data_IF_744505604919
#
_entry.id   IF_744505604919
#
_cell.length_a   1.000
_cell.length_b   1.000
_cell.length_c   1.000
_cell.angle_alpha   90.00
_cell.angle_beta   90.00
_cell.angle_gamma   90.00
#
_symmetry.space_group_name_H-M   'P 1'
#
loop_
_entity.id
_entity.type
_entity.pdbx_description
1 polymer ?
#
# COMPACT_ATOMS: atom_id res chain seq x y z
N UNK A 1 -18.69 -14.67 13.30
CA UNK A 1 -18.26 -13.24 12.81
C UNK A 1 -16.90 -13.39 12.37
N UNK A 2 -16.05 -12.75 11.57
CA UNK A 2 -14.93 -13.05 10.86
C UNK A 2 -14.11 -12.12 12.07
N UNK A 3 -13.01 -13.13 12.59
CA UNK A 3 -11.55 -12.50 13.39
C UNK A 3 -10.28 -12.20 12.93
N UNK A 4 -10.12 -11.07 12.91
CA UNK A 4 -8.42 -10.75 12.74
C UNK A 4 -7.81 -10.52 13.63
N UNK A 5 -6.45 -11.26 13.31
CA UNK A 5 -4.97 -10.93 14.13
C UNK A 5 -4.25 -9.48 13.74
N UNK A 6 -3.87 -8.58 13.93
CA UNK A 6 -3.23 -7.39 13.24
C UNK A 6 -2.06 -7.55 14.51
N UNK A 7 -1.13 -7.98 13.56
CA UNK A 7 0.17 -8.12 14.50
C UNK A 7 1.16 -7.09 13.84
N UNK A 8 1.84 -6.42 14.83
CA UNK A 8 2.79 -5.15 14.88
C UNK A 8 1.39 -4.06 14.87
N UNK A 9 1.86 -3.25 15.78
CA UNK A 9 0.71 -1.56 15.86
C UNK A 9 1.28 -0.50 15.40
N UNK A 10 2.30 -0.16 14.66
CA UNK A 10 2.75 0.95 13.67
C UNK A 10 1.57 1.66 12.89
N UNK A 11 2.54 2.42 12.48
CA UNK A 11 1.24 3.45 11.63
C UNK A 11 0.17 2.79 10.42
N UNK A 12 1.14 1.26 9.82
CA UNK A 12 0.15 0.90 8.82
C UNK A 12 -0.50 -0.28 9.48
N UNK A 13 -0.16 -0.90 10.62
CA UNK A 13 -0.39 -1.75 11.19
C UNK A 13 -2.07 -1.29 12.33
N UNK A 14 -2.33 -0.03 12.55
CA UNK A 14 -3.37 0.84 13.27
C UNK A 14 -3.62 1.20 11.87
N UNK A 15 -3.49 1.49 10.78
CA UNK A 15 -4.57 1.84 9.84
C UNK A 15 -4.96 0.28 9.24
N UNK A 16 -4.68 -0.58 9.66
CA UNK A 16 -5.30 -2.29 9.11
C UNK A 16 -6.42 -2.70 10.39
N UNK A 17 -6.11 -2.24 11.81
CA UNK A 17 -7.11 -2.42 12.86
C UNK A 17 -8.32 -1.25 12.41
N UNK A 18 -8.02 0.08 12.14
CA UNK A 18 -9.60 0.71 11.71
C UNK A 18 -9.82 -0.13 10.36
N UNK A 19 -9.36 -0.37 9.48
CA UNK A 19 -10.02 -0.79 8.34
C UNK A 19 -10.89 -2.08 8.57
N UNK A 20 -10.43 -3.21 8.93
CA UNK A 20 -11.04 -4.39 9.99
C UNK A 20 -12.30 -3.75 10.44
N UNK A 21 -12.10 -3.17 11.81
CA UNK A 21 -13.15 -3.17 12.47
C UNK A 21 -14.17 -1.97 11.89
N UNK A 22 -14.05 -0.73 10.88
CA UNK A 22 -15.01 -0.41 9.71
C UNK A 22 -15.71 -1.45 9.33
N UNK A 23 -15.24 -2.81 8.84
CA UNK A 23 -15.75 -3.34 8.00
C UNK A 23 -16.39 -4.76 9.31
N UNK A 24 -16.72 -4.21 10.01
CA UNK A 24 -17.39 -5.07 11.50
C UNK A 24 -16.76 -6.41 11.60
N UNK A 25 -15.71 -6.75 11.25
CA UNK A 25 -14.80 -7.93 12.11
C UNK A 25 -14.66 -7.88 13.61
N UNK A 26 -13.95 -8.79 13.92
CA UNK A 26 -13.36 -8.55 15.38
C UNK A 26 -12.17 -8.86 15.31
N UNK A 27 -11.48 -7.17 15.98
CA UNK A 27 -9.76 -7.26 15.42
C UNK A 27 -9.21 -7.73 16.83
N UNK A 28 -8.57 -8.67 16.56
CA UNK A 28 -6.86 -8.86 17.74
C UNK A 28 -6.05 -8.20 17.34
N UNK A 29 -5.64 -6.93 18.19
CA UNK A 29 -4.26 -6.28 17.97
C UNK A 29 -3.17 -6.87 19.12
N UNK A 30 -2.27 -7.37 18.53
CA UNK A 30 -1.01 -7.22 19.28
C UNK A 30 0.27 -6.90 18.89
N UNK A 31 1.13 -6.30 19.40
CA UNK A 31 2.62 -5.83 19.28
C UNK A 31 3.37 -6.17 20.38
N UNK A 32 4.38 -6.56 20.19
CA UNK A 32 5.78 -6.93 20.97
C UNK A 32 6.33 -5.50 22.23
N UNK A 33 5.69 -4.37 21.39
CA UNK A 33 5.94 -3.12 22.78
C UNK A 33 4.17 -2.49 23.13
N UNK A 34 3.82 -3.00 24.26
CA UNK A 34 1.99 -3.14 24.65
C UNK A 34 1.28 -2.08 24.41
N UNK A 35 2.09 -0.31 24.67
CA UNK A 35 1.81 0.81 24.27
C UNK A 35 1.73 1.04 23.21
N UNK A 36 2.42 0.39 21.77
CA UNK A 36 2.01 0.30 20.57
C UNK A 36 0.39 -0.23 20.31
N UNK A 37 -0.01 -1.50 20.78
CA UNK A 37 -1.23 -1.98 20.86
C UNK A 37 -2.06 -1.39 21.49
N UNK A 38 -2.25 -0.63 22.45
CA UNK A 38 -3.07 0.55 23.62
C UNK A 38 -3.02 2.10 22.08
N UNK A 39 -2.09 2.44 21.94
CA UNK A 39 -2.23 3.34 21.11
C UNK A 39 -3.27 2.88 19.41
N UNK A 40 -2.91 1.77 19.55
CA UNK A 40 -3.86 1.31 17.94
C UNK A 40 -5.46 1.18 18.45
N UNK A 41 -5.45 0.93 19.65
CA UNK A 41 -6.82 1.03 20.55
C UNK A 41 -7.54 2.58 20.17
N UNK A 42 -7.00 3.08 20.67
CA UNK A 42 -7.32 4.59 20.78
C UNK A 42 -7.26 5.15 19.65
N UNK A 43 -6.67 4.76 18.48
CA UNK A 43 -6.61 5.48 16.93
C UNK A 43 -7.70 5.18 16.36
N UNK A 44 -8.09 4.05 16.50
CA UNK A 44 -9.59 3.33 16.19
C UNK A 44 -10.64 3.74 16.96
N UNK A 45 -10.82 4.03 17.89
CA UNK A 45 -11.60 4.54 19.35
C UNK A 45 -12.26 6.06 18.75
N UNK A 46 -11.25 7.07 18.26
CA UNK A 46 -11.09 8.41 17.72
C UNK A 46 -11.65 8.47 16.24
N UNK A 47 -11.94 7.36 15.64
CA UNK A 47 -11.97 7.16 13.85
C UNK A 47 -13.40 7.31 13.77
N UNK A 48 -13.55 8.16 13.11
CA UNK A 48 -15.38 8.23 12.93
C UNK A 48 -15.86 6.88 12.13
N UNK A 49 -17.01 6.67 12.28
CA UNK A 49 -17.69 5.53 11.55
C UNK A 49 -16.90 3.89 12.56
N UNK A 50 -16.39 4.01 13.74
CA UNK A 50 -16.22 2.51 13.75
C UNK A 50 -16.98 1.98 15.35
N UNK A 51 -16.67 1.09 15.45
CA UNK A 51 -16.89 0.46 16.32
C UNK A 51 -15.79 -0.10 17.62
N UNK A 52 -16.06 0.66 18.45
CA UNK A 52 -14.92 -0.32 19.27
C UNK A 52 -14.70 -1.42 20.11
N UNK A 53 -15.96 -1.78 19.92
CA UNK A 53 -16.54 -2.80 21.06
C UNK A 53 -15.37 -3.96 20.07
N UNK A 54 -15.42 -3.98 18.77
CA UNK A 54 -15.22 -4.92 18.25
C UNK A 54 -13.31 -5.14 18.39
N UNK A 55 -12.71 -4.20 18.57
CA UNK A 55 -10.90 -4.23 18.52
C UNK A 55 -10.74 -4.47 20.06
N UNK A 56 -9.79 -5.54 20.40
CA UNK A 56 -9.13 -5.95 21.87
C UNK A 56 -7.82 -6.07 21.44
N UNK A 57 -7.20 -5.07 22.63
CA UNK A 57 -5.51 -5.36 22.58
C UNK A 57 -5.52 -6.96 23.59
N UNK A 58 -4.33 -7.59 22.82
CA UNK A 58 -3.88 -8.70 23.59
C UNK A 58 -2.53 -8.54 24.11
N UNK A 59 -2.23 -9.77 25.24
CA UNK A 59 -1.44 -9.58 26.00
C UNK A 59 -0.62 -10.42 25.59
N UNK A 60 -0.33 -11.29 25.07
CA UNK A 60 0.38 -12.34 23.66
C UNK A 60 -0.17 -12.61 22.74
N UNK A 61 0.97 -12.98 21.48
CA UNK A 61 0.56 -12.92 20.52
C UNK A 61 -0.43 -14.75 19.92
N UNK A 62 0.01 -15.18 20.95
CA UNK A 62 -0.73 -16.87 21.31
C UNK A 62 -2.39 -16.30 21.62
N UNK A 63 -2.64 -15.27 22.33
CA UNK A 63 -4.09 -14.69 22.47
C UNK A 63 -4.65 -13.87 21.36
N UNK A 64 -3.71 -13.35 20.73
CA UNK A 64 -4.20 -12.37 19.33
C UNK A 64 -4.77 -13.31 18.10
N UNK A 65 -4.09 -14.60 18.30
CA UNK A 65 -4.38 -15.68 17.03
C UNK A 65 -5.64 -16.57 17.26
N UNK A 66 -6.08 -16.84 18.56
CA UNK A 66 -6.74 -17.75 19.01
C UNK A 66 -7.78 -17.10 18.15
N UNK A 67 -8.38 -18.18 17.86
CA UNK A 67 -9.72 -18.31 16.50
C UNK A 67 -9.80 -17.29 15.66
N UNK A 68 -8.45 -16.98 15.07
CA UNK A 68 -8.46 -15.68 13.91
C UNK A 68 -8.62 -16.42 12.84
N UNK A 69 -9.02 -15.62 11.68
CA UNK A 69 -9.62 -16.04 10.18
C UNK A 69 -8.43 -15.68 9.49
N UNK A 70 -7.96 -14.62 9.91
CA UNK A 70 -6.81 -14.09 8.82
C UNK A 70 -5.88 -13.41 9.78
N UNK A 71 -5.04 -13.10 9.23
CA UNK A 71 -3.70 -12.33 10.09
C UNK A 71 -2.63 -11.69 9.70
N UNK A 72 -2.48 -10.22 9.90
CA UNK A 72 -2.26 -8.91 8.94
C UNK A 72 -1.30 -9.01 10.19
N UNK A 73 0.55 -8.92 9.53
CA UNK A 73 1.43 -8.48 9.77
C UNK A 73 2.04 -7.51 9.43
N UNK A 74 2.29 -6.74 10.60
CA UNK A 74 2.84 -4.85 10.33
C UNK A 74 3.82 -4.84 11.26
N UNK A 75 5.06 -6.00 11.51
CA UNK A 75 6.26 -5.48 11.64
C UNK A 75 7.36 -5.01 10.90
N UNK A 76 8.23 -4.81 12.02
CA UNK A 76 9.19 -3.95 10.71
C UNK A 76 9.83 -4.56 10.12
N UNK A 77 10.37 -3.75 9.04
CA UNK A 77 10.85 -4.18 7.33
C UNK A 77 11.97 -4.76 7.32
N UNK A 78 12.61 -6.01 8.27
CA UNK A 78 13.91 -6.22 8.73
C UNK A 78 13.10 -7.68 8.27
N UNK A 79 13.99 -8.63 7.48
CA UNK A 79 14.31 -9.91 6.82
C UNK A 79 13.89 -10.88 8.08
N UNK A 80 15.08 -10.29 9.08
CA UNK A 80 15.33 -11.69 10.57
C UNK A 80 14.01 -11.05 11.29
N UNK A 81 13.48 -10.38 11.43
CA UNK A 81 12.55 -9.94 12.60
C UNK A 81 11.00 -10.82 12.32
N UNK A 82 10.72 -10.28 10.43
CA UNK A 82 9.50 -11.40 9.99
C UNK A 82 10.00 -13.05 9.73
N UNK A 83 11.33 -13.52 9.56
CA UNK A 83 11.59 -14.85 9.77
C UNK A 83 10.84 -15.63 11.29
N UNK A 84 11.52 -14.67 11.93
CA UNK A 84 11.41 -14.66 13.60
C UNK A 84 10.26 -15.03 13.96
N UNK A 85 9.22 -13.84 13.21
CA UNK A 85 7.74 -14.17 13.86
C UNK A 85 6.99 -15.05 12.68
N UNK A 86 7.54 -14.90 11.75
CA UNK A 86 6.62 -15.85 10.97
C UNK A 86 6.79 -17.65 11.65
N UNK A 87 8.21 -18.06 12.07
CA UNK A 87 7.99 -19.56 12.86
C UNK A 87 6.71 -19.38 14.04
N UNK A 88 6.82 -18.57 14.65
CA UNK A 88 5.62 -18.43 15.59
C UNK A 88 4.17 -18.40 15.03
N UNK A 89 3.95 -17.44 13.94
CA UNK A 89 2.48 -17.15 13.32
C UNK A 89 2.86 -18.51 12.62
N UNK A 90 3.14 -19.32 12.17
CA UNK A 90 3.34 -20.64 11.47
C UNK A 90 2.88 -21.92 12.07
N UNK A 91 3.44 -21.88 13.69
CA UNK A 91 3.03 -22.67 14.56
C UNK A 91 1.60 -22.27 15.60
N UNK A 92 1.61 -21.09 15.73
CA UNK A 92 0.24 -20.84 16.29
C UNK A 92 -0.79 -20.59 15.97
N UNK A 93 -0.82 -20.05 14.24
CA UNK A 93 -2.00 -20.00 13.26
C UNK A 93 -2.79 -21.39 13.30
N UNK A 94 -4.38 -21.54 13.52
CA UNK A 94 -4.71 -22.90 12.30
C UNK A 94 -4.51 -22.71 11.31
N UNK A 95 -4.28 -24.05 11.03
CA UNK A 95 -4.04 -24.63 9.45
C UNK A 95 -4.60 -23.94 8.55
N UNK A 96 -5.61 -23.36 8.25
CA UNK A 96 -6.33 -22.89 7.04
C UNK A 96 -5.98 -20.89 7.34
N UNK A 97 -5.66 -20.19 8.21
CA UNK A 97 -5.13 -19.04 8.68
C UNK A 97 -4.33 -18.78 7.29
N UNK A 98 -4.83 -17.61 6.51
CA UNK A 98 -4.01 -17.44 5.61
C UNK A 98 -3.09 -15.64 6.62
N UNK A 99 -1.37 -16.24 6.08
CA UNK A 99 -0.77 -15.52 6.58
C UNK A 99 -0.25 -14.41 6.13
N UNK A 100 -1.00 -13.11 6.09
CA UNK A 100 -0.38 -11.71 5.13
C UNK A 100 0.68 -10.78 5.69
N UNK A 101 1.54 -10.01 5.15
CA UNK A 101 2.70 -9.22 5.45
C UNK A 101 2.56 -8.47 4.53
N UNK A 102 2.24 -6.79 5.32
CA UNK A 102 2.33 -5.37 4.90
C UNK A 102 3.21 -5.20 4.53
N UNK A 103 4.09 -5.73 4.40
CA UNK A 103 5.84 -5.40 3.44
C UNK A 103 5.82 -4.63 2.61
N UNK A 104 6.49 -3.37 2.54
CA UNK A 104 6.48 -2.44 0.97
C UNK A 104 7.29 -3.45 -0.14
N UNK A 105 8.20 -4.01 0.43
CA UNK A 105 9.15 -4.43 -0.26
C UNK A 105 10.25 -5.75 -0.62
N UNK A 106 10.01 -6.21 1.02
CA UNK A 106 10.61 -7.65 0.46
C UNK A 106 9.53 -8.53 0.16
N UNK A 107 9.98 -9.60 -0.72
CA UNK A 107 9.12 -10.80 -1.38
C UNK A 107 8.84 -11.49 -0.41
N UNK A 108 7.56 -12.38 -0.23
CA UNK A 108 7.73 -13.28 1.14
C UNK A 108 8.40 -14.43 1.06
N UNK A 109 8.98 -14.68 0.31
CA UNK A 109 9.46 -15.55 -0.08
C UNK A 109 11.17 -15.66 0.76
N UNK A 110 11.60 -14.62 1.20
CA UNK A 110 13.00 -14.26 1.41
C UNK A 110 12.47 -14.45 3.26
N UNK A 111 11.12 -14.59 3.72
CA UNK A 111 11.24 -14.88 5.17
C UNK A 111 9.72 -15.91 5.61
N UNK A 112 9.55 -16.64 4.59
CA UNK A 112 8.98 -17.72 4.70
C UNK A 112 9.27 -18.70 4.19
N UNK A 113 10.39 -19.36 3.38
CA UNK A 113 10.96 -20.01 2.72
C UNK A 113 10.93 -21.55 3.69
N UNK A 114 11.31 -21.11 5.13
CA UNK A 114 11.62 -22.20 6.27
C UNK A 114 10.51 -23.05 6.41
N UNK A 115 9.48 -22.31 6.29
CA UNK A 115 8.05 -22.76 6.97
C UNK A 115 7.43 -23.69 6.70
N UNK A 116 6.45 -24.94 7.54
CA UNK A 116 6.20 -26.15 7.33
C UNK A 116 5.09 -25.77 6.26
N UNK A 117 4.28 -24.62 6.80
CA UNK A 117 2.95 -24.49 6.00
C UNK A 117 2.73 -23.04 5.21
N UNK A 118 3.78 -23.07 4.68
CA UNK A 118 4.73 -22.10 3.72
C UNK A 118 3.22 -21.26 2.42
N UNK A 119 2.89 -22.30 2.45
CA UNK A 119 1.78 -22.46 0.95
C UNK A 119 0.58 -21.77 1.33
N UNK A 120 0.35 -20.93 2.86
CA UNK A 120 -0.97 -19.77 3.20
C UNK A 120 0.21 -18.86 3.31
N UNK A 121 0.91 -18.20 2.79
CA UNK A 121 1.68 -17.18 3.50
C UNK A 121 1.72 -16.36 2.11
N UNK A 122 1.50 -14.84 2.12
CA UNK A 122 1.43 -14.17 0.90
C UNK A 122 1.63 -13.07 1.51
N UNK A 123 2.24 -11.69 0.59
CA UNK A 123 2.11 -10.24 0.75
C UNK A 123 0.80 -9.70 0.60
N UNK A 124 0.03 -9.14 1.40
CA UNK A 124 -0.98 -8.20 1.13
C UNK A 124 -0.11 -6.77 1.35
N UNK A 125 0.00 -5.61 0.36
CA UNK A 125 1.11 -4.80 0.42
C UNK A 125 -0.40 -3.45 0.26
N UNK A 126 -0.28 -2.90 1.35
CA UNK A 126 -1.43 -1.75 1.43
C UNK A 126 -0.37 -0.28 0.58
N UNK A 127 -1.10 0.29 0.38
CA UNK A 127 -1.12 2.18 0.25
C UNK A 127 -0.90 2.69 1.04
N UNK A 128 0.04 3.70 1.84
CA UNK A 128 -0.47 3.97 3.10
C UNK A 128 -0.90 5.50 2.98
N UNK A 129 -1.58 5.57 3.28
CA UNK A 129 -2.58 5.23 4.46
C UNK A 129 -3.85 4.05 4.22
N UNK A 130 -3.76 2.52 4.50
CA UNK A 130 -4.91 1.83 4.22
C UNK A 130 -6.17 1.70 4.33
N UNK A 131 -6.05 3.27 5.55
CA UNK A 131 -7.93 3.30 5.70
C UNK A 131 -8.39 4.63 4.33
N UNK A 132 -7.42 5.07 3.80
CA UNK A 132 -7.70 5.90 3.03
C UNK A 132 -7.54 5.64 1.57
N UNK A 133 -6.73 5.09 1.41
CA UNK A 133 -6.68 4.39 0.54
C UNK A 133 -6.57 2.92 0.00
N UNK A 134 -7.84 2.13 -0.90
CA UNK A 134 -8.31 1.33 -0.81
C UNK A 134 -7.28 -0.20 -1.38
N UNK A 135 -6.55 0.75 -2.50
CA UNK A 135 -5.49 -0.17 -3.28
C UNK A 135 -4.56 -1.44 -2.60
N UNK A 136 -4.42 -2.51 -2.00
CA UNK A 136 -4.03 -3.56 -1.74
C UNK A 136 -3.50 -4.12 -3.33
N UNK A 137 -2.02 -4.75 -3.00
CA UNK A 137 -1.41 -5.94 -3.96
C UNK A 137 -1.44 -6.80 -3.34
N UNK A 138 -1.86 -8.05 -3.75
CA UNK A 138 -1.82 -9.56 -3.26
C UNK A 138 -0.53 -10.32 -3.89
N UNK A 139 0.76 -10.69 -3.33
CA UNK A 139 2.01 -10.99 -3.96
C UNK A 139 2.29 -12.17 -3.82
N UNK A 140 2.07 -13.42 -4.45
CA UNK A 140 2.07 -14.92 -3.99
C UNK A 140 3.70 -14.88 -4.06
N UNK A 141 4.27 -15.72 -2.64
CA UNK A 141 5.37 -16.60 -2.92
C UNK A 141 5.45 -17.37 -4.09
N UNK A 142 6.68 -18.43 -4.02
CA UNK A 142 6.49 -19.42 -5.60
C UNK A 142 5.84 -20.83 -5.23
N UNK A 143 5.44 -20.33 -3.38
CA UNK A 143 4.47 -21.70 -3.11
C UNK A 143 3.67 -21.22 -2.64
N UNK A 144 3.09 -19.97 -2.48
CA UNK A 144 1.44 -19.61 -2.30
C UNK A 144 0.60 -20.63 -2.71
N UNK A 145 -0.46 -20.79 -2.16
CA UNK A 145 -1.47 -21.98 -2.59
C UNK A 145 -2.67 -21.19 -3.70
N UNK A 146 -3.10 -20.76 -5.18
CA UNK A 146 -3.89 -20.12 -5.68
C UNK A 146 -4.94 -19.70 -4.94
N UNK A 147 -5.31 -20.57 -4.41
CA UNK A 147 -6.71 -20.43 -3.28
C UNK A 147 -6.31 -19.61 -2.13
N UNK A 148 -5.17 -19.54 -1.88
CA UNK A 148 -4.98 -18.38 -0.78
C UNK A 148 -4.61 -16.87 -0.86
N UNK A 149 -4.34 -16.68 -2.59
CA UNK A 149 -4.74 -15.53 -2.92
C UNK A 149 -5.96 -15.34 -3.16
N UNK A 150 -7.15 -16.26 -3.76
CA UNK A 150 -8.35 -15.66 -4.12
C UNK A 150 -9.00 -15.53 -2.88
N UNK A 151 -8.66 -16.31 -1.26
CA UNK A 151 -9.15 -16.45 0.17
C UNK A 151 -8.71 -14.63 0.55
N UNK A 152 -7.59 -14.14 0.05
CA UNK A 152 -7.08 -13.07 0.77
C UNK A 152 -7.65 -11.87 -0.37
N UNK A 153 -7.95 -12.38 -1.37
CA UNK A 153 -8.38 -10.97 -2.47
C UNK A 153 -10.04 -10.64 -1.40
N UNK A 154 -10.61 -12.20 -1.48
CA UNK A 154 -12.60 -11.66 -1.31
C UNK A 154 -12.32 -11.14 0.74
N UNK A 155 -11.33 -11.70 1.05
CA UNK A 155 -11.00 -10.99 2.28
C UNK A 155 -10.97 -9.32 2.15
N UNK A 156 -10.10 -8.87 1.63
CA UNK A 156 -10.02 -7.66 1.11
C UNK A 156 -10.82 -6.97 0.94
N UNK A 157 -11.34 -7.46 -0.33
CA UNK A 157 -12.73 -6.96 -0.73
C UNK A 157 -14.00 -7.04 0.39
N UNK A 158 -14.23 -7.52 1.31
CA UNK A 158 -15.19 -7.48 2.14
C UNK A 158 -14.92 -6.48 3.30
N UNK A 159 -13.46 -6.24 3.24
CA UNK A 159 -12.78 -5.23 3.72
C UNK A 159 -12.87 -3.95 3.51
N UNK A 160 -13.03 -3.66 2.54
CA UNK A 160 -13.43 -2.45 1.85
C UNK A 160 -12.42 -1.91 0.82
N UNK A 161 -11.34 -2.61 0.51
CA UNK A 161 -10.23 -2.56 -0.02
C UNK A 161 -10.30 -3.10 -1.61
N UNK A 162 -9.46 -2.81 -2.43
CA UNK A 162 -9.42 -2.93 -3.93
C UNK A 162 -8.03 -3.59 -4.00
N UNK A 163 -8.42 -5.03 -4.23
CA UNK A 163 -7.31 -5.62 -4.54
C UNK A 163 -6.85 -6.36 -5.86
N UNK A 164 -5.69 -6.02 -6.09
CA UNK A 164 -4.91 -6.35 -7.18
C UNK A 164 -4.26 -7.77 -7.03
N UNK A 165 -4.29 -8.69 -7.87
CA UNK A 165 -3.16 -10.10 -8.32
C UNK A 165 -2.23 -9.84 -8.57
N UNK A 166 -0.81 -10.07 -8.01
CA UNK A 166 0.29 -10.63 -8.90
C UNK A 166 -0.07 -11.66 -9.37
N UNK A 167 0.54 -12.26 -10.52
CA UNK A 167 1.08 -13.35 -10.86
C UNK A 167 2.36 -14.39 -10.35
N UNK A 168 3.37 -13.30 -9.88
CA UNK A 168 4.61 -13.30 -9.28
C UNK A 168 5.40 -12.57 -7.94
N UNK A 169 5.86 -12.66 -7.81
CA UNK A 169 7.14 -11.62 -7.46
C UNK A 169 7.52 -11.42 -7.77
N UNK A 170 7.94 -9.61 -7.73
CA UNK A 170 8.83 -8.78 -8.45
C UNK A 170 9.31 -8.08 -7.47
N UNK A 171 10.34 -7.47 -7.88
CA UNK A 171 10.91 -6.47 -6.80
C UNK A 171 9.98 -5.23 -6.73
N UNK A 172 9.70 -4.35 -5.87
CA UNK A 172 8.92 -3.19 -5.57
C UNK A 172 7.52 -3.05 -6.18
N UNK A 173 7.10 -4.46 -6.35
CA UNK A 173 5.57 -4.90 -6.78
C UNK A 173 5.22 -4.04 -8.12
N UNK A 174 4.14 -3.75 -8.06
CA UNK A 174 3.20 -2.73 -9.41
C UNK A 174 3.54 -1.22 -8.65
N UNK A 175 3.03 -1.02 -7.99
CA UNK A 175 2.81 0.37 -7.12
C UNK A 175 4.09 1.01 -7.30
N UNK A 176 5.33 0.53 -6.60
CA UNK A 176 6.38 1.31 -6.43
C UNK A 176 7.22 1.27 -7.68
N UNK A 177 7.39 0.36 -8.73
CA UNK A 177 7.37 0.57 -9.90
C UNK A 177 7.28 1.27 -10.81
N UNK A 178 6.11 1.75 -10.83
CA UNK A 178 5.17 2.93 -11.33
C UNK A 178 5.33 4.24 -10.55
N UNK A 179 5.48 4.32 -9.78
CA UNK A 179 5.79 5.61 -8.58
C UNK A 179 7.34 5.82 -8.96
N UNK A 180 7.83 4.87 -8.80
CA UNK A 180 9.46 4.64 -8.98
C UNK A 180 10.49 4.66 -10.39
N UNK A 181 9.38 4.75 -11.40
CA UNK A 181 9.63 5.44 -12.59
C UNK A 181 9.10 6.82 -12.67
N UNK A 182 7.77 7.17 -12.25
CA UNK A 182 7.67 8.65 -12.35
C UNK A 182 8.32 9.61 -11.66
N UNK A 183 8.91 9.09 -10.51
CA UNK A 183 10.12 9.76 -9.85
C UNK A 183 11.56 9.74 -10.02
N UNK A 184 11.81 8.70 -11.13
CA UNK A 184 13.24 8.71 -11.56
C UNK A 184 13.14 10.09 -12.86
N UNK A 185 12.06 9.73 -13.73
CA UNK A 185 11.93 11.14 -14.44
C UNK A 185 11.93 12.69 -13.99
N UNK A 186 10.98 12.44 -13.02
CA UNK A 186 10.62 13.31 -12.09
C UNK A 186 11.61 13.96 -11.46
N UNK A 187 12.67 13.27 -11.00
CA UNK A 187 13.86 13.89 -10.60
C UNK A 187 15.11 14.11 -11.70
N UNK A 188 15.01 13.88 -12.78
CA UNK A 188 16.16 13.63 -14.23
C UNK A 188 15.32 15.26 -14.91
N UNK A 189 14.48 15.64 -14.76
CA UNK A 189 13.91 16.90 -15.34
C UNK A 189 14.34 17.85 -14.49
N UNK A 190 14.04 17.94 -13.29
CA UNK A 190 14.61 18.73 -12.46
C UNK A 190 16.17 19.17 -12.72
N UNK A 191 17.03 17.95 -12.35
CA UNK A 191 18.36 17.89 -12.15
C UNK A 191 18.90 18.50 -13.58
N UNK A 192 18.22 18.24 -15.07
CA UNK A 192 18.79 19.01 -16.12
C UNK A 192 18.75 20.20 -16.06
N UNK A 193 17.27 21.00 -15.23
CA UNK A 193 16.96 22.21 -15.31
C UNK A 193 16.06 22.35 -16.26
N UNK A 194 14.95 21.14 -16.80
CA UNK A 194 13.80 21.51 -17.92
C UNK A 194 12.72 22.37 -17.12
N UNK A 195 12.60 21.62 -15.65
CA UNK A 195 11.55 22.75 -14.91
C UNK A 195 11.55 22.89 -13.29
N UNK A 196 10.64 23.45 -12.52
CA UNK A 196 11.17 23.34 -11.49
C UNK A 196 10.02 22.11 -10.62
N UNK A 197 10.29 21.43 -9.23
CA UNK A 197 9.82 20.49 -8.63
C UNK A 197 8.37 20.89 -8.81
N UNK A 198 7.82 22.22 -8.42
CA UNK A 198 6.42 22.38 -8.41
C UNK A 198 5.98 22.58 -9.54
N UNK A 199 6.21 22.72 -10.89
CA UNK A 199 5.84 22.35 -12.12
C UNK A 199 5.39 21.08 -12.50
N UNK A 200 6.59 20.56 -12.03
CA UNK A 200 6.47 18.65 -12.15
C UNK A 200 5.28 17.76 -10.95
N UNK A 201 5.11 18.73 -10.28
CA UNK A 201 4.10 18.48 -9.48
C UNK A 201 2.60 18.87 -9.72
N UNK A 202 2.79 19.92 -10.92
CA UNK A 202 1.43 20.44 -11.09
C UNK A 202 1.19 19.91 -12.53
N UNK A 203 1.70 19.45 -13.58
CA UNK A 203 2.17 18.51 -14.61
C UNK A 203 1.42 17.18 -14.19
N UNK A 204 1.99 16.83 -12.75
CA UNK A 204 1.38 15.57 -12.51
C UNK A 204 -0.29 15.56 -11.94
N UNK A 205 -0.39 16.43 -11.17
CA UNK A 205 -1.59 16.96 -10.42
C UNK A 205 -2.70 16.90 -11.49
N UNK A 206 -2.57 18.17 -12.18
CA UNK A 206 -3.69 19.14 -13.25
C UNK A 206 -3.34 17.91 -14.59
N UNK A 207 -2.41 17.50 -14.89
CA UNK A 207 -2.74 16.80 -16.16
C UNK A 207 -3.06 15.39 -16.10
N UNK A 208 -1.61 14.53 -15.18
CA UNK A 208 -2.04 12.85 -15.40
C UNK A 208 -2.61 12.45 -14.10
N UNK A 209 -2.84 12.83 -13.24
CA UNK A 209 -3.37 12.28 -12.11
C UNK A 209 -4.86 12.65 -12.01
N UNK A 210 -5.38 13.55 -12.66
CA UNK A 210 -6.78 14.21 -12.55
C UNK A 210 -7.57 13.22 -13.73
N UNK A 211 -7.29 12.38 -14.76
CA UNK A 211 -7.37 11.15 -15.59
C UNK A 211 -7.54 9.97 -15.12
N UNK A 212 -6.40 9.89 -14.38
CA UNK A 212 -6.02 8.45 -13.31
C UNK A 212 -6.79 8.18 -12.39
N UNK A 213 -7.25 9.20 -11.62
CA UNK A 213 -8.06 9.34 -10.59
C UNK A 213 -9.52 8.35 -10.79
N UNK A 214 -10.06 7.96 -12.40
CA UNK A 214 -11.15 7.50 -12.56
C UNK A 214 -10.84 6.49 -13.66
N UNK A 215 -9.72 6.62 -13.69
CA UNK A 215 -9.05 5.21 -15.07
C UNK A 215 -8.03 5.10 -14.76
N UNK A 216 -7.57 3.89 -15.44
CA UNK A 216 -5.86 3.79 -15.37
C UNK A 216 -4.77 4.21 -16.60
N UNK A 217 -4.05 3.99 -16.73
CA UNK A 217 -3.18 4.89 -18.04
C UNK A 217 -3.84 3.93 -19.33
N UNK A 218 -3.91 2.83 -19.01
CA UNK A 218 -4.07 2.37 -20.46
C UNK A 218 -5.86 2.60 -20.90
N UNK A 219 -6.95 2.25 -20.06
CA UNK A 219 -7.86 3.21 -20.31
C UNK A 219 -8.34 4.49 -20.82
N UNK A 220 -7.12 5.26 -20.27
CA UNK A 220 -6.73 6.77 -20.45
C UNK A 220 -6.36 6.91 -21.96
N UNK A 221 -5.00 5.99 -22.10
CA UNK A 221 -4.72 6.01 -23.53
C UNK A 221 -5.91 5.46 -25.14
N UNK A 222 -6.48 4.54 -24.71
CA UNK A 222 -7.79 4.01 -24.92
C UNK A 222 -8.64 4.70 -25.91
N UNK A 223 -9.32 5.83 -24.23
CA UNK A 223 -10.17 7.15 -24.88
C UNK A 223 -9.64 8.32 -25.50
N UNK A 224 -8.31 7.86 -25.77
CA UNK A 224 -7.36 9.31 -26.23
C UNK A 224 -7.53 9.19 -27.77
N UNK A 225 -7.59 7.91 -28.30
CA UNK A 225 -7.62 7.58 -30.16
C UNK A 225 -9.19 7.62 -30.28
N UNK A 226 -9.31 7.62 -32.04
CA UNK A 226 -10.77 7.29 -32.54
C UNK A 226 -10.91 5.60 -32.43
N UNK A 227 -10.12 5.04 -32.65
CA UNK A 227 -10.09 3.31 -32.61
C UNK A 227 -9.28 2.76 -31.36
N UNK A 228 -9.31 3.32 -30.16
CA UNK A 228 -8.83 3.07 -29.09
C UNK A 228 -7.53 2.62 -29.14
N UNK A 229 -6.60 2.14 -27.94
CA UNK A 229 -5.18 1.86 -27.41
C UNK A 229 -4.80 1.26 -28.79
N UNK A 230 -4.99 0.21 -29.48
CA UNK A 230 -4.45 -0.16 -30.46
C UNK A 230 -3.52 1.00 -31.03
N UNK A 231 -4.75 1.89 -31.91
CA UNK A 231 -4.38 3.44 -32.87
C UNK A 231 -2.99 4.11 -32.17
N UNK A 232 -3.52 4.39 -30.96
CA UNK A 232 -2.30 5.24 -29.64
C UNK A 232 -1.04 4.48 -29.85
N UNK A 233 -1.22 3.38 -29.66
CA UNK A 233 0.12 2.44 -29.93
C UNK A 233 1.00 2.94 -31.00
N UNK A 234 0.14 2.67 -31.99
CA UNK A 234 0.77 2.81 -33.54
C UNK A 234 1.38 4.08 -33.97
N UNK A 235 0.52 5.12 -33.06
CA UNK A 235 0.97 6.48 -33.68
C UNK A 235 1.88 7.23 -32.67
N UNK A 236 1.78 7.00 -31.26
CA UNK A 236 2.58 7.45 -30.16
C UNK A 236 3.29 6.59 -29.72
N UNK A 237 3.77 5.06 -29.95
CA UNK A 237 4.81 3.98 -29.61
C UNK A 237 5.75 4.61 -29.62
N UNK A 238 6.02 5.04 -31.20
CA UNK A 238 7.63 5.28 -31.36
C UNK A 238 8.28 6.63 -30.80
N UNK A 239 7.17 7.18 -30.46
CA UNK A 239 7.90 8.74 -29.72
C UNK A 239 8.39 8.42 -28.29
N UNK A 240 7.32 7.22 -27.47
CA UNK A 240 7.50 6.72 -26.41
C UNK A 240 8.39 6.12 -26.09
N UNK A 241 8.93 4.89 -27.11
CA UNK A 241 10.25 4.07 -27.01
C UNK A 241 11.44 4.73 -27.27
N UNK A 242 11.52 6.41 -27.90
CA UNK A 242 12.43 7.08 -27.98
C UNK A 242 12.94 8.06 -26.64
N UNK A 243 11.55 8.28 -25.81
CA UNK A 243 11.79 8.58 -24.61
C UNK A 243 12.27 7.78 -23.81
N UNK A 244 11.79 6.09 -23.80
CA UNK A 244 12.73 5.34 -23.06
C UNK A 244 13.98 4.89 -23.14
N UNK A 245 14.47 5.31 -24.47
CA UNK A 245 16.02 5.27 -24.33
C UNK A 245 16.43 6.37 -23.98
N UNK A 246 15.95 7.64 -23.65
CA UNK A 246 16.37 8.60 -23.25
C UNK A 246 16.56 8.61 -22.30
N UNK A 247 15.64 7.98 -21.56
CA UNK A 247 15.05 7.27 -19.85
C UNK A 247 16.34 6.08 -19.06
N UNK A 248 17.28 5.32 -20.55
CA UNK A 248 17.56 3.97 -19.86
C UNK A 248 18.81 4.25 -18.82
N UNK A 249 19.04 5.91 -18.50
CA UNK A 249 20.18 5.99 -17.83
C UNK A 249 19.88 6.22 -16.40
N UNK A 250 19.93 5.33 -15.01
CA UNK A 250 19.03 5.34 -13.92
C UNK A 250 20.40 6.78 -12.78
N UNK A 251 19.80 7.03 -12.77
CA UNK A 251 20.58 8.58 -11.87
C UNK A 251 19.96 8.09 -10.60
N UNK A 252 21.39 8.26 -9.45
CA UNK A 252 20.84 8.58 -7.85
C UNK A 252 20.21 9.57 -7.50
N UNK A 253 19.79 9.76 -7.03
CA UNK A 253 18.92 10.88 -5.92
C UNK A 253 20.04 11.62 -5.43
N UNK A 254 21.27 12.67 -6.02
CA UNK A 254 22.20 13.08 -5.35
C UNK A 254 21.86 13.96 -4.28
N UNK A 255 22.64 14.34 -2.67
CA UNK A 255 22.45 15.23 -2.01
C UNK A 255 22.17 16.59 -2.26
N UNK A 256 22.96 17.35 -2.98
CA UNK A 256 22.20 18.65 -3.85
C UNK A 256 20.91 18.66 -3.87
N UNK A 257 20.88 17.81 -5.32
CA UNK A 257 19.48 17.87 -6.41
C UNK A 257 18.31 18.03 -5.24
N UNK A 258 18.31 16.50 -4.15
CA UNK A 258 17.37 16.36 -2.75
C UNK A 258 17.19 17.72 -1.83
N UNK A 259 18.66 18.22 -1.86
CA UNK A 259 18.41 19.71 -1.08
C UNK A 259 17.91 20.99 -1.60
N UNK A 260 17.94 21.01 -2.53
CA UNK A 260 17.21 22.21 -3.98
C UNK A 260 16.12 21.94 -3.82
N UNK A 261 15.48 20.54 -3.98
CA UNK A 261 14.07 20.12 -3.84
C UNK A 261 13.42 20.47 -2.58
N UNK A 262 14.06 19.70 -1.44
CA UNK A 262 13.68 20.39 0.00
C UNK A 262 13.54 21.77 0.50
N UNK A 263 14.59 22.52 0.17
CA UNK A 263 14.50 24.21 0.15
C UNK A 263 13.26 24.53 -0.48
N UNK A 264 12.81 24.10 -2.08
CA UNK A 264 11.99 24.71 -2.73
C UNK A 264 10.81 24.25 -1.95
N UNK A 265 10.45 23.18 -0.95
CA UNK A 265 9.17 22.54 -0.60
C UNK A 265 8.88 23.40 0.92
N UNK A 266 10.29 23.77 1.48
CA UNK A 266 10.30 24.35 2.94
C UNK A 266 9.97 25.74 2.75
N UNK A 267 10.42 26.33 1.81
CA UNK A 267 9.25 27.57 1.53
C UNK A 267 7.92 27.71 1.53
N UNK A 268 7.66 26.80 0.92
CA UNK A 268 5.82 26.54 0.84
C UNK A 268 4.85 25.96 2.19
N UNK A 269 5.73 25.12 2.87
CA UNK A 269 5.45 24.38 4.54
C UNK A 269 6.40 24.34 5.05
N UNK A 270 6.50 24.87 5.81
CA UNK A 270 7.60 24.79 6.92
C UNK A 270 7.49 23.31 7.90
N UNK A 271 8.70 22.67 8.05
CA UNK A 271 8.82 21.45 8.61
C UNK A 271 7.79 21.24 9.87
N UNK A 272 7.20 22.12 10.37
CA UNK A 272 7.04 22.13 11.70
C UNK A 272 5.58 21.89 11.64
N UNK A 273 5.19 23.12 10.43
CA UNK A 273 3.19 22.13 9.74
C UNK A 273 3.57 21.48 9.25
N UNK A 274 4.21 20.16 9.04
CA UNK A 274 4.37 18.77 8.02
C UNK A 274 3.50 18.21 8.40
N UNK A 275 2.87 18.17 10.30
CA UNK A 275 1.80 17.33 10.90
C UNK A 275 0.28 17.79 10.15
N UNK A 276 0.16 19.45 10.12
CA UNK A 276 -0.94 20.25 9.55
C UNK A 276 -1.33 19.75 8.42
N UNK A 277 -0.21 19.93 7.45
CA UNK A 277 -0.31 19.31 5.91
C UNK A 277 -0.62 17.66 5.60
N UNK A 278 -0.13 17.17 6.39
CA UNK A 278 -0.70 15.71 6.12
C UNK A 278 -2.35 15.25 6.88
N UNK A 279 -2.77 15.89 7.76
CA UNK A 279 -3.98 15.90 7.96
C UNK A 279 -5.02 16.99 7.15
N UNK A 280 -4.37 18.19 6.21
CA UNK A 280 -5.44 18.27 5.32
C UNK A 280 -4.83 17.41 4.14
N UNK A 281 -3.87 16.46 3.78
CA UNK A 281 -4.15 15.12 2.89
C UNK A 281 -5.03 14.80 2.74
N UNK A 282 -5.43 13.89 4.24
CA UNK A 282 -5.89 12.74 5.00
C UNK A 282 -7.42 13.45 4.27
N UNK A 283 -8.07 14.43 4.71
CA UNK A 283 -9.16 15.44 4.54
C UNK A 283 -9.40 15.38 2.78
N UNK A 284 -8.77 15.98 2.11
CA UNK A 284 -8.61 15.76 0.86
C UNK A 284 -9.32 14.31 0.33
N UNK A 285 -8.27 13.52 0.53
CA UNK A 285 -8.43 11.90 0.07
C UNK A 285 -9.88 11.58 0.61
N UNK A 286 -10.50 11.85 1.60
CA UNK A 286 -11.37 11.56 2.06
C UNK A 286 -12.58 11.96 1.18
N UNK A 287 -12.91 13.42 1.21
CA UNK A 287 -13.66 13.99 0.37
C UNK A 287 -13.43 13.85 -1.55
N UNK A 288 -12.04 12.86 -1.88
CA UNK A 288 -11.79 13.22 -2.91
C UNK A 288 -12.88 11.37 -3.54
N UNK A 289 -12.92 10.39 -2.57
CA UNK A 289 -12.94 9.46 -2.46
C UNK A 289 -14.38 9.15 -2.43
N UNK A 290 -14.92 9.76 -1.48
CA UNK A 290 -16.60 10.12 -1.29
C UNK A 290 -16.97 10.61 -2.42
N UNK A 291 -16.23 11.59 -3.55
CA UNK A 291 -16.65 12.06 -4.72
C UNK A 291 -16.73 10.71 -5.66
N UNK A 292 -15.56 10.19 -5.74
CA UNK A 292 -15.33 8.93 -6.79
C UNK A 292 -16.47 7.88 -6.45
N UNK A 293 -17.11 7.48 -5.16
CA UNK A 293 -17.97 6.76 -5.41
C UNK A 293 -19.38 7.12 -5.81
N UNK A 294 -19.49 8.40 -5.52
CA UNK A 294 -20.64 9.13 -6.09
C UNK A 294 -20.89 9.07 -7.50
N UNK A 295 -19.63 9.50 -8.24
CA UNK A 295 -19.58 9.26 -9.63
C UNK A 295 -19.68 8.16 -10.55
N UNK A 296 -19.15 7.27 -9.80
CA UNK A 296 -19.10 5.65 -9.76
C UNK A 296 -20.20 4.64 -9.80
N UNK A 297 -21.06 5.22 -8.97
CA UNK A 297 -21.96 4.01 -8.27
C UNK A 297 -22.40 3.26 -7.17
N UNK A 298 -20.65 3.50 -6.88
CA UNK A 298 -19.81 2.16 -5.88
C UNK A 298 -20.04 2.59 -4.59
#
# INVERSE_FOLDING_TARGET
>A
MTRVAVVGCGVVGSSWALVFARAGFEVNVWDAAPVAAENTLSFVTDAPGTRPANVRVCASLEEALDGADYVQESAPERVEIKRDLYRRLDVLAGPDVVLASSTSGLPASSFTDHLANRARCLVVHPINPPHLIPLVELVPAPWTDANVVERAATFMTRAGQAPIRLAREINGFVVNRLQGALLGEAFRLVEDGVCSAADVDKAVAEGLGLRWFFMGPFETIDLNAQHGIGEYCRNLGPMYYGLAKEQADPREWNARLVGEIEEEYRRKTAAEDLPARRAWRDRCLVALTEAKRRVLGV
#
